data_IF_329038746244
#
_entry.id   IF_329038746244
#
_cell.length_a   1.000
_cell.length_b   1.000
_cell.length_c   1.000
_cell.angle_alpha   90.00
_cell.angle_beta   90.00
_cell.angle_gamma   90.00
#
_symmetry.space_group_name_H-M   'P 1'
#
loop_
_entity.id
_entity.type
_entity.pdbx_description
1 polymer ?
#
# COMPACT_ATOMS: atom_id res chain seq x y z
N UNK A 1 -22.40 6.38 -39.23
CA UNK A 1 -23.17 5.54 -38.26
C UNK A 1 -21.58 4.48 -37.99
N UNK A 2 -20.81 4.50 -38.83
CA UNK A 2 -19.55 3.45 -38.02
C UNK A 2 -18.52 4.58 -37.41
N UNK A 3 -18.07 5.61 -38.02
CA UNK A 3 -17.70 6.51 -36.93
C UNK A 3 -18.37 7.21 -35.19
N UNK A 4 -19.69 7.45 -35.59
CA UNK A 4 -20.17 7.35 -34.33
C UNK A 4 -20.40 5.61 -32.82
N UNK A 5 -20.33 4.66 -33.90
CA UNK A 5 -19.75 3.52 -32.89
C UNK A 5 -18.46 3.27 -32.52
N UNK A 6 -17.32 3.36 -32.95
CA UNK A 6 -16.25 4.22 -33.01
C UNK A 6 -15.71 4.87 -31.74
N UNK A 7 -16.43 6.22 -32.19
CA UNK A 7 -16.50 7.18 -30.60
C UNK A 7 -16.69 6.62 -29.34
N UNK A 8 -18.30 5.84 -29.35
CA UNK A 8 -19.00 5.32 -28.64
C UNK A 8 -18.19 3.90 -27.62
N UNK A 9 -17.33 3.10 -28.24
CA UNK A 9 -16.55 2.43 -28.00
C UNK A 9 -15.39 2.76 -27.13
N UNK A 10 -14.64 3.51 -27.58
CA UNK A 10 -13.60 4.44 -27.10
C UNK A 10 -13.97 5.02 -25.66
N UNK A 11 -15.07 6.02 -25.82
CA UNK A 11 -15.63 6.61 -24.22
C UNK A 11 -15.69 5.12 -23.33
N UNK A 12 -16.70 3.95 -23.71
CA UNK A 12 -16.77 2.92 -22.70
C UNK A 12 -15.34 2.37 -22.40
N UNK A 13 -13.94 2.37 -23.41
CA UNK A 13 -12.98 1.66 -23.06
C UNK A 13 -12.48 2.90 -22.27
N UNK A 14 -12.14 4.13 -22.45
CA UNK A 14 -11.72 4.76 -20.79
C UNK A 14 -12.55 5.28 -19.86
N UNK A 15 -13.58 4.90 -20.14
CA UNK A 15 -14.35 5.17 -18.60
C UNK A 15 -14.19 3.25 -17.77
N UNK A 16 -13.89 2.69 -18.28
CA UNK A 16 -13.60 0.78 -17.76
C UNK A 16 -12.40 1.23 -17.12
N UNK A 17 -11.29 1.81 -17.95
CA UNK A 17 -9.76 2.12 -17.62
C UNK A 17 -9.54 3.20 -16.48
N UNK A 18 -11.13 4.04 -16.12
CA UNK A 18 -10.74 4.48 -14.79
C UNK A 18 -11.27 4.28 -13.47
N UNK A 19 -11.92 2.64 -13.83
CA UNK A 19 -12.94 1.99 -12.53
C UNK A 19 -11.42 1.46 -11.94
N UNK A 20 -10.27 1.28 -12.53
CA UNK A 20 -8.92 0.43 -11.52
C UNK A 20 -8.39 1.85 -11.14
N UNK A 21 -8.66 3.16 -11.55
CA UNK A 21 -7.68 4.09 -10.80
C UNK A 21 -7.84 4.12 -9.39
N UNK A 22 -8.64 3.89 -8.51
CA UNK A 22 -8.57 3.88 -7.14
C UNK A 22 -8.17 2.63 -6.51
N UNK A 23 -7.94 1.75 -7.39
CA UNK A 23 -7.69 -0.05 -6.71
C UNK A 23 -5.65 0.57 -5.70
N UNK A 24 -5.89 1.24 -4.80
CA UNK A 24 -4.74 0.68 -3.81
C UNK A 24 -4.83 -0.59 -3.70
N UNK A 25 -3.82 -1.40 -4.69
CA UNK A 25 -2.68 -2.95 -4.47
C UNK A 25 -2.48 -2.86 -3.61
N UNK A 26 -2.97 -4.45 -2.86
CA UNK A 26 -2.72 -4.52 -1.29
C UNK A 26 -1.01 -4.90 -1.49
N UNK A 27 -0.91 -5.09 -2.32
CA UNK A 27 1.04 -4.90 -2.84
C UNK A 27 1.66 -3.66 -3.06
N UNK A 28 0.95 -2.83 -3.04
CA UNK A 28 0.95 -1.58 -2.77
C UNK A 28 0.78 -0.34 -1.67
N UNK A 29 0.61 -1.24 -0.96
CA UNK A 29 0.48 -0.62 1.16
C UNK A 29 2.04 -0.76 1.32
N UNK A 30 2.85 0.39 0.86
CA UNK A 30 3.55 1.12 1.27
C UNK A 30 3.38 1.56 2.77
N UNK A 31 2.98 1.24 2.99
CA UNK A 31 1.64 1.45 5.14
C UNK A 31 2.58 0.86 5.76
N UNK A 32 2.89 2.03 6.92
CA UNK A 32 3.18 1.00 8.25
C UNK A 32 2.60 0.14 8.49
N UNK A 33 0.56 0.13 8.49
CA UNK A 33 -0.13 -0.71 9.08
C UNK A 33 -0.60 -1.16 7.99
N UNK A 34 0.12 -2.41 7.35
CA UNK A 34 -0.33 -3.78 6.69
C UNK A 34 -1.48 -4.11 6.59
N UNK A 35 -2.71 -4.13 5.39
CA UNK A 35 -3.68 -4.75 6.01
C UNK A 35 -3.39 -6.52 5.41
N UNK A 36 -3.21 -7.09 6.77
CA UNK A 36 -2.88 -8.54 6.84
C UNK A 36 -1.78 -8.90 7.75
N UNK A 37 -1.39 -8.10 8.60
CA UNK A 37 -0.55 -8.51 10.17
C UNK A 37 -1.43 -8.46 10.84
N UNK A 38 -0.76 -9.34 12.24
CA UNK A 38 -1.46 -9.18 13.17
C UNK A 38 -0.83 -8.21 14.55
N UNK A 39 -0.08 -7.50 14.06
CA UNK A 39 0.18 -5.96 14.96
C UNK A 39 -0.93 -4.91 14.45
N UNK A 40 -1.54 -4.49 15.37
CA UNK A 40 -2.70 -3.77 15.10
C UNK A 40 -2.11 -2.09 16.45
N UNK A 41 -2.19 -1.01 15.67
CA UNK A 41 -1.71 0.56 16.07
C UNK A 41 -2.90 1.03 16.74
N UNK A 42 -2.77 0.86 18.52
CA UNK A 42 -4.19 1.81 19.21
C UNK A 42 -3.27 2.99 20.22
N UNK A 43 -3.75 4.24 19.96
CA UNK A 43 -3.35 5.16 20.78
C UNK A 43 -4.87 5.52 21.94
N UNK A 44 -5.42 4.70 22.93
CA UNK A 44 -6.31 5.74 23.59
C UNK A 44 -6.33 6.17 25.03
N UNK A 45 -7.20 7.35 24.22
CA UNK A 45 -6.69 8.95 25.15
C UNK A 45 -5.33 9.90 25.06
N UNK A 46 -5.04 9.59 23.43
CA UNK A 46 -4.21 10.82 22.83
C UNK A 46 -2.88 10.68 23.23
N UNK A 47 -1.94 9.62 23.65
CA UNK A 47 -0.94 9.09 23.92
C UNK A 47 -0.32 9.78 22.39
N UNK A 48 1.42 10.42 22.72
CA UNK A 48 2.02 10.19 21.66
C UNK A 48 3.01 9.34 21.77
N UNK A 49 3.14 8.47 22.78
CA UNK A 49 4.07 7.68 23.07
C UNK A 49 3.74 6.07 23.70
N UNK A 50 3.61 4.78 22.82
CA UNK A 50 3.43 3.60 23.27
C UNK A 50 4.89 2.54 23.57
N UNK A 51 4.43 2.24 24.37
CA UNK A 51 5.83 0.65 24.67
C UNK A 51 4.68 -0.16 24.66
N UNK A 52 6.11 -1.16 24.19
CA UNK A 52 5.40 -2.69 24.46
C UNK A 52 6.02 -3.72 24.68
N UNK A 53 5.94 -4.29 25.67
CA UNK A 53 6.13 -5.08 26.19
C UNK A 53 7.29 -6.44 25.52
N UNK A 54 7.89 -6.99 25.45
CA UNK A 54 8.05 -8.21 24.71
C UNK A 54 6.94 -9.00 24.48
N UNK A 55 6.46 -9.43 25.27
CA UNK A 55 4.90 -10.30 25.42
C UNK A 55 4.39 -9.94 24.55
N UNK A 56 4.24 -8.44 23.96
CA UNK A 56 3.01 -7.45 23.66
C UNK A 56 3.42 -7.44 22.17
N UNK A 57 4.68 -7.78 21.52
CA UNK A 57 5.01 -7.64 20.23
C UNK A 57 4.54 -8.33 19.56
N UNK A 58 3.74 -7.95 18.30
CA UNK A 58 3.72 -8.71 17.30
C UNK A 58 4.06 -8.86 16.22
N UNK A 59 4.51 -9.69 15.11
CA UNK A 59 5.37 -9.66 13.88
C UNK A 59 5.16 -8.41 12.82
N UNK A 60 6.42 -8.35 12.20
CA UNK A 60 6.06 -7.50 11.30
C UNK A 60 5.99 -7.91 9.82
N UNK A 61 4.87 -7.79 9.11
CA UNK A 61 5.60 -8.45 7.71
C UNK A 61 7.08 -7.61 7.00
N UNK A 62 7.46 -8.15 5.95
CA UNK A 62 8.63 -7.68 5.63
C UNK A 62 8.52 -6.17 4.42
N UNK A 63 8.52 -5.27 5.56
CA UNK A 63 8.39 -3.64 4.67
C UNK A 63 9.41 -3.34 4.07
N UNK A 64 9.35 -3.01 2.64
CA UNK A 64 10.18 -2.59 1.59
C UNK A 64 9.57 -0.95 1.24
N UNK A 65 10.77 -0.49 0.32
CA UNK A 65 10.57 0.92 0.30
C UNK A 65 11.61 1.45 -1.03
N UNK A 66 11.57 2.24 -1.63
CA UNK A 66 12.94 2.82 -2.87
C UNK A 66 13.44 3.15 -1.45
N UNK A 67 14.90 2.97 -1.80
CA UNK A 67 16.04 3.79 -1.19
C UNK A 67 16.07 5.21 -1.50
N UNK A 68 16.37 6.43 -0.95
CA UNK A 68 16.48 7.67 -0.67
C UNK A 68 17.90 8.26 -1.31
N UNK A 69 18.40 7.33 -1.42
CA UNK A 69 20.04 7.78 -1.68
C UNK A 69 20.67 6.99 -3.42
N UNK A 70 19.73 5.75 -3.09
CA UNK A 70 19.73 5.47 -4.59
C UNK A 70 18.85 4.87 -5.59
N UNK A 71 18.69 5.29 -6.27
CA UNK A 71 17.62 5.52 -7.20
C UNK A 71 17.54 4.08 -7.85
N UNK A 72 16.21 3.73 -7.75
CA UNK A 72 16.22 2.01 -8.42
C UNK A 72 16.72 0.96 -7.20
N UNK A 73 17.17 1.21 -5.79
CA UNK A 73 17.82 0.38 -5.24
C UNK A 73 16.44 0.19 -4.00
N UNK A 74 15.73 -1.55 -3.98
CA UNK A 74 14.88 -1.44 -2.89
C UNK A 74 15.32 -1.70 -1.44
N UNK A 75 15.07 -1.27 -0.12
CA UNK A 75 15.60 -1.86 1.01
C UNK A 75 14.20 -2.38 1.48
N UNK A 76 14.71 -3.33 2.82
CA UNK A 76 13.67 -4.19 3.08
C UNK A 76 14.30 -4.42 4.73
N UNK A 77 13.16 -4.69 5.42
CA UNK A 77 13.88 -5.36 6.93
C UNK A 77 14.70 -6.52 6.47
N UNK A 78 14.08 -7.49 5.82
CA UNK A 78 15.09 -8.82 5.73
C UNK A 78 16.67 -8.84 5.42
N UNK A 79 16.71 -7.43 4.76
CA UNK A 79 18.32 -6.58 4.78
C UNK A 79 19.23 -6.67 6.03
N UNK A 80 18.19 -6.67 7.03
CA UNK A 80 18.92 -6.48 8.51
C UNK A 80 18.66 -7.59 9.49
N UNK A 81 18.51 -8.85 9.24
CA UNK A 81 18.45 -9.86 10.10
C UNK A 81 19.99 -10.31 10.63
#
# INVERSE_FOLDING_TARGET
>A
MRRTRAAAAAVVATAALTLTACTTDSDSAQNAVAVGGTFQFHSPGGQTEIFYDESERAPLPDIAGDSLMEEGEQISLSDFE
#
